data_IF_113767682889
#
_entry.id   IF_113767682889
#
_cell.length_a   1.000
_cell.length_b   1.000
_cell.length_c   1.000
_cell.angle_alpha   90.00
_cell.angle_beta   90.00
_cell.angle_gamma   90.00
#
_symmetry.space_group_name_H-M   'P 1'
#
loop_
_entity.id
_entity.type
_entity.pdbx_description
1 polymer ?
#
# COMPACT_ATOMS: atom_id res chain seq x y z
N UNK A 1 22.50 31.68 21.96
CA UNK A 1 22.72 30.84 21.06
C UNK A 1 21.45 30.28 20.57
N UNK A 2 20.77 30.24 19.46
CA UNK A 2 19.55 30.37 18.80
C UNK A 2 19.15 28.58 18.37
N UNK A 3 18.85 27.88 19.30
CA UNK A 3 19.05 26.17 18.48
C UNK A 3 18.33 26.05 17.01
N UNK A 4 18.56 25.58 16.33
CA UNK A 4 17.64 25.54 14.84
C UNK A 4 17.17 23.97 15.52
N UNK A 5 15.42 24.32 15.12
CA UNK A 5 14.57 23.10 15.36
C UNK A 5 15.20 22.23 14.37
N UNK A 6 15.37 21.23 15.34
CA UNK A 6 15.39 19.14 14.11
C UNK A 6 15.11 19.20 13.12
N UNK A 7 15.81 19.30 12.20
CA UNK A 7 14.86 18.61 10.58
C UNK A 7 14.46 17.27 10.67
N UNK A 8 13.07 17.06 10.93
CA UNK A 8 12.14 16.08 10.98
C UNK A 8 12.89 14.94 9.71
N UNK A 9 13.96 14.00 9.50
CA UNK A 9 13.64 13.63 8.29
C UNK A 9 12.19 13.32 8.17
N UNK A 10 11.67 12.99 6.74
CA UNK A 10 10.79 12.30 5.80
C UNK A 10 10.80 10.97 6.83
N UNK A 11 10.24 10.20 6.97
CA UNK A 11 9.67 9.10 7.30
C UNK A 11 9.74 8.39 6.16
N UNK A 12 10.56 7.48 5.72
CA UNK A 12 10.35 6.58 4.64
C UNK A 12 9.07 5.86 4.51
N UNK A 13 7.80 6.24 3.08
CA UNK A 13 6.82 5.61 2.74
C UNK A 13 6.66 4.23 3.66
N UNK A 14 5.67 4.14 4.15
CA UNK A 14 5.06 2.51 4.36
C UNK A 14 4.22 2.16 3.67
N UNK A 15 4.71 1.23 2.74
CA UNK A 15 4.11 0.76 1.57
C UNK A 15 3.43 -0.64 1.81
N UNK A 16 2.47 -0.78 1.23
CA UNK A 16 1.62 -1.83 1.23
C UNK A 16 0.78 -1.96 -0.20
N UNK A 17 1.18 -3.55 -0.19
CA UNK A 17 0.35 -4.26 -1.23
C UNK A 17 -0.63 -4.45 -1.17
N UNK A 18 -1.64 -4.49 -2.39
CA UNK A 18 -3.04 -4.82 -2.59
C UNK A 18 -2.65 -5.79 -4.10
N UNK A 19 -2.95 -7.00 -3.42
CA UNK A 19 -3.61 -8.42 -4.37
C UNK A 19 -4.54 -8.90 -4.28
N UNK A 20 -5.00 -8.15 -5.72
CA UNK A 20 -6.89 -8.41 -5.83
C UNK A 20 -6.73 -8.65 -7.12
N UNK A 21 -7.72 -9.61 -7.76
CA UNK A 21 -8.43 -9.37 -9.11
C UNK A 21 -8.82 -8.20 -9.83
N UNK A 22 -7.91 -7.27 -10.21
CA UNK A 22 -7.90 -5.59 -11.04
C UNK A 22 -8.35 -5.84 -12.28
N UNK A 23 -8.28 -7.12 -12.97
CA UNK A 23 -9.10 -7.62 -14.48
C UNK A 23 -9.47 -8.82 -14.65
N UNK A 24 -9.94 -9.49 -15.46
CA UNK A 24 -10.97 -10.36 -15.86
C UNK A 24 -12.26 -10.14 -15.12
N UNK A 25 -12.60 -11.29 -14.83
CA UNK A 25 -14.50 -11.98 -14.53
C UNK A 25 -14.59 -11.42 -13.01
N UNK A 26 -13.55 -11.31 -12.49
CA UNK A 26 -13.82 -10.48 -11.02
C UNK A 26 -13.24 -9.17 -10.37
N UNK A 27 -12.76 -8.28 -12.17
CA UNK A 27 -12.36 -6.95 -11.81
C UNK A 27 -13.40 -6.12 -10.69
N UNK A 28 -14.65 -6.09 -11.25
CA UNK A 28 -15.54 -5.40 -9.83
C UNK A 28 -15.60 -5.64 -8.68
N UNK A 29 -14.92 -6.63 -8.02
CA UNK A 29 -14.06 -7.03 -6.79
C UNK A 29 -13.63 -6.16 -6.28
N UNK A 30 -12.10 -6.68 -7.23
CA UNK A 30 -11.13 -5.60 -7.16
C UNK A 30 -11.35 -4.98 -7.04
N UNK A 31 -11.61 -3.89 -7.97
CA UNK A 31 -11.94 -2.46 -7.66
C UNK A 31 -12.85 -1.73 -6.80
N UNK A 32 -13.74 -2.70 -6.00
CA UNK A 32 -14.18 -2.05 -4.95
C UNK A 32 -13.00 -2.10 -3.85
N UNK A 33 -12.24 -3.05 -3.47
CA UNK A 33 -11.38 -3.06 -2.86
C UNK A 33 -9.94 -2.20 -2.64
N UNK A 34 -10.12 -1.94 -4.16
CA UNK A 34 -9.08 -0.71 -4.17
C UNK A 34 -10.13 0.07 -3.59
N UNK A 35 -10.46 0.99 -4.18
CA UNK A 35 -11.51 2.05 -3.88
C UNK A 35 -11.56 2.15 -1.95
N UNK A 36 -11.79 1.39 -1.27
CA UNK A 36 -12.00 1.09 -0.01
C UNK A 36 -10.23 1.13 0.78
N UNK A 37 -9.34 0.74 0.25
CA UNK A 37 -8.00 1.02 0.11
C UNK A 37 -7.30 1.92 0.46
N UNK A 38 -7.24 2.86 -1.16
CA UNK A 38 -7.41 4.20 -1.34
C UNK A 38 -8.13 5.34 -0.51
N UNK A 39 -9.76 4.90 -0.15
CA UNK A 39 -10.25 5.64 0.92
C UNK A 39 -9.47 5.70 2.03
N UNK A 40 -9.05 5.05 2.75
CA UNK A 40 -8.51 4.55 4.66
C UNK A 40 -7.54 5.16 4.04
N UNK A 41 -7.10 4.87 3.13
CA UNK A 41 -5.24 5.27 3.49
C UNK A 41 -4.94 6.59 2.91
N UNK A 42 -5.96 7.55 1.73
CA UNK A 42 -6.16 8.99 2.08
C UNK A 42 -7.02 9.74 3.54
N UNK A 43 -7.35 9.12 4.19
CA UNK A 43 -7.99 9.41 5.13
C UNK A 43 -6.80 9.19 6.16
N UNK A 44 -6.10 8.53 6.31
CA UNK A 44 -4.63 8.46 7.53
C UNK A 44 -3.66 8.95 7.13
N UNK A 45 -3.11 9.26 6.03
CA UNK A 45 -2.41 9.88 5.07
C UNK A 45 -2.89 11.42 5.41
N UNK A 46 -4.31 11.89 5.00
CA UNK A 46 -4.65 13.39 5.91
C UNK A 46 -4.42 13.93 6.97
N UNK A 47 -4.67 13.04 7.93
CA UNK A 47 -4.46 12.94 9.52
C UNK A 47 -3.03 13.02 9.86
N UNK A 48 -2.05 12.81 8.89
CA UNK A 48 -0.47 12.85 9.14
C UNK A 48 -0.07 11.76 8.79
N UNK A 49 -0.08 10.62 8.78
CA UNK A 49 0.15 9.22 8.22
C UNK A 49 0.11 8.63 9.99
N UNK A 50 1.23 7.43 9.57
CA UNK A 50 1.79 6.24 10.64
C UNK A 50 2.27 7.35 11.63
N UNK A 51 1.74 7.49 13.01
CA UNK A 51 2.17 8.26 14.10
C UNK A 51 3.50 7.38 14.62
N UNK A 52 3.23 5.78 14.29
CA UNK A 52 4.27 5.25 15.30
C UNK A 52 5.51 5.27 14.06
N UNK A 53 5.77 5.86 13.36
CA UNK A 53 6.47 6.20 12.28
C UNK A 53 6.25 7.22 11.99
N UNK A 54 6.52 8.40 12.34
CA UNK A 54 7.22 9.62 12.57
C UNK A 54 5.76 10.30 11.71
N UNK A 55 4.92 9.92 11.29
CA UNK A 55 4.10 10.38 9.94
C UNK A 55 4.57 10.20 8.78
N UNK A 56 5.16 8.53 8.61
CA UNK A 56 5.03 8.15 7.27
C UNK A 56 4.21 7.64 6.61
N UNK A 57 3.93 7.90 5.13
CA UNK A 57 2.45 8.32 4.41
C UNK A 57 2.40 6.80 4.13
N UNK A 58 1.40 6.02 3.74
CA UNK A 58 1.04 5.11 3.12
C UNK A 58 1.26 4.92 1.56
N UNK A 59 1.78 4.14 1.17
CA UNK A 59 1.77 3.85 -0.57
C UNK A 59 1.03 2.80 -0.52
N UNK A 60 -0.47 2.82 -1.71
CA UNK A 60 -0.58 1.39 -2.32
C UNK A 60 0.41 1.37 -3.14
N UNK A 61 0.24 0.01 -3.15
CA UNK A 61 0.77 -1.24 -4.63
C UNK A 61 0.39 -2.18 -5.09
N UNK A 62 -0.22 -1.66 -6.04
CA UNK A 62 -1.26 -2.60 -6.90
C UNK A 62 -0.41 -3.92 -7.52
N UNK A 63 -1.08 -5.25 -7.26
CA UNK A 63 -0.69 -6.35 -7.91
C UNK A 63 -1.99 -6.84 -8.23
N UNK A 64 -2.21 -7.21 -9.51
CA UNK A 64 -3.09 -7.77 -10.22
C UNK A 64 -3.42 -9.44 -9.71
N UNK A 65 -3.94 -10.02 -9.37
CA UNK A 65 -4.20 -10.94 -9.01
C UNK A 65 -5.05 -12.88 -9.96
N UNK A 66 -5.36 -11.48 -11.29
CA UNK A 66 -5.63 -12.94 -12.32
C UNK A 66 -7.15 -13.49 -11.30
N UNK A 67 -7.11 -14.89 -12.07
CA UNK A 67 -8.39 -15.50 -11.93
C UNK A 67 -8.11 -16.86 -11.27
N UNK A 68 -6.81 -17.42 -11.47
CA UNK A 68 -5.98 -18.63 -10.60
C UNK A 68 -5.40 -18.58 -9.27
N UNK A 69 -4.94 -19.36 -8.58
CA UNK A 69 -4.44 -19.05 -7.02
C UNK A 69 -2.89 -19.12 -7.88
N UNK A 70 -2.23 -19.93 -8.64
CA UNK A 70 -0.75 -20.09 -9.23
C UNK A 70 -0.68 -18.54 -9.52
N UNK A 71 -1.62 -17.76 -10.38
CA UNK A 71 -1.36 -16.25 -10.84
C UNK A 71 -1.39 -15.34 -9.53
N UNK A 72 -2.20 -15.22 -8.77
CA UNK A 72 -2.07 -14.43 -7.40
C UNK A 72 -0.73 -14.86 -6.33
N UNK A 73 -0.38 -15.88 -6.28
CA UNK A 73 0.75 -16.35 -5.91
C UNK A 73 2.05 -15.69 -6.86
N UNK A 74 1.85 -15.65 -7.89
CA UNK A 74 3.14 -15.36 -8.78
C UNK A 74 3.14 -13.61 -8.77
N UNK A 75 1.56 -13.35 -8.69
CA UNK A 75 1.51 -11.33 -8.25
C UNK A 75 2.08 -10.78 -7.39
N UNK A 76 2.00 -11.88 -5.94
CA UNK A 76 2.04 -11.54 -4.65
C UNK A 76 3.97 -11.45 -4.74
N UNK A 77 4.47 -12.18 -4.79
CA UNK A 77 5.59 -12.70 -5.05
C UNK A 77 6.44 -11.78 -5.85
N UNK A 78 6.01 -10.91 -6.96
CA UNK A 78 6.52 -9.97 -7.60
C UNK A 78 6.30 -8.94 -7.33
N UNK A 79 5.24 -8.03 -6.85
CA UNK A 79 4.95 -7.48 -6.02
C UNK A 79 6.26 -7.28 -4.72
N UNK A 80 6.48 -8.05 -4.02
CA UNK A 80 7.40 -8.14 -2.76
C UNK A 80 9.17 -8.24 -3.14
N UNK A 81 9.37 -9.00 -4.19
CA UNK A 81 10.32 -8.94 -4.71
C UNK A 81 11.36 -7.51 -5.70
N UNK A 82 10.30 -6.59 -5.83
CA UNK A 82 10.39 -5.48 -6.86
C UNK A 82 10.59 -3.89 -5.74
N UNK A 83 10.30 -3.78 -4.94
CA UNK A 83 10.50 -2.73 -3.77
C UNK A 83 10.30 -3.39 -2.15
N UNK A 84 10.91 -2.89 -1.27
CA UNK A 84 10.31 -3.01 -0.09
C UNK A 84 8.78 -3.05 0.77
N UNK A 85 8.08 -4.22 0.60
CA UNK A 85 6.95 -4.04 0.91
C UNK A 85 6.55 -4.07 2.37
N UNK A 86 5.83 -3.21 3.64
CA UNK A 86 5.93 -3.14 4.72
C UNK A 86 4.47 -4.47 5.20
N UNK A 87 3.66 -4.07 4.21
CA UNK A 87 2.39 -5.11 4.88
C UNK A 87 1.53 -5.50 3.35
N UNK A 88 0.91 -6.98 3.31
CA UNK A 88 0.16 -7.29 2.35
C UNK A 88 -1.40 -7.14 2.14
N UNK A 89 -2.13 -6.95 1.47
CA UNK A 89 -3.48 -6.77 1.83
C UNK A 89 -4.05 -7.40 1.03
N UNK A 90 -5.08 -8.55 0.47
CA UNK A 90 -5.56 -9.09 -0.77
C UNK A 90 -6.78 -10.30 -0.73
N UNK A 91 -7.18 -10.72 -1.08
CA UNK A 91 -8.17 -11.75 -1.41
C UNK A 91 -8.28 -12.85 -2.12
#
# INVERSE_FOLDING_TARGET
MLLAPPVANAADDFKIALVAPLSGRWARQGQLKKMGAEMAIAEINAQGGIKALGGAKIVLREADAGDSVEKAVSAAQRALSREKISAGIGA
#
